data_IF_860291687257
#
_entry.id   IF_860291687257
#
_cell.length_a   1.000
_cell.length_b   1.000
_cell.length_c   1.000
_cell.angle_alpha   90.00
_cell.angle_beta   90.00
_cell.angle_gamma   90.00
#
_symmetry.space_group_name_H-M   'P 1'
#
loop_
_entity.id
_entity.type
_entity.pdbx_description
1 polymer ?
#
# COMPACT_ATOMS: atom_id res chain seq x y z
N UNK A 1 -16.46 -3.41 6.34
CA UNK A 1 -15.08 -3.25 5.73
C UNK A 1 -15.25 -4.51 4.58
N UNK A 2 -15.54 -4.60 3.19
CA UNK A 2 -15.48 -5.32 2.48
C UNK A 2 -14.41 -5.94 2.13
N UNK A 3 -13.75 -6.99 2.48
CA UNK A 3 -11.92 -7.37 2.01
C UNK A 3 -12.07 -7.62 0.07
N UNK A 4 -11.51 -7.02 -0.55
CA UNK A 4 -11.65 -7.06 -1.73
C UNK A 4 -11.06 -8.46 -1.77
N UNK A 5 -11.04 -9.32 -2.87
CA UNK A 5 -10.74 -10.73 -2.84
C UNK A 5 -9.42 -10.09 -3.94
N UNK A 6 -8.20 -9.91 -3.25
CA UNK A 6 -6.73 -9.19 -3.76
C UNK A 6 -6.05 -10.09 -4.60
N UNK A 7 -6.66 -11.12 -4.72
CA UNK A 7 -6.34 -12.02 -6.17
C UNK A 7 -6.48 -11.82 -7.59
N UNK A 8 -6.98 -10.90 -8.21
CA UNK A 8 -7.46 -10.57 -8.90
C UNK A 8 -7.26 -9.09 -9.60
N UNK A 9 -6.59 -8.17 -8.90
CA UNK A 9 -6.62 -6.68 -8.97
C UNK A 9 -6.02 -6.15 -9.97
N UNK A 10 -6.36 -5.41 -10.93
CA UNK A 10 -5.50 -4.57 -11.89
C UNK A 10 -4.59 -3.81 -11.72
N UNK A 11 -3.11 -3.26 -12.10
CA UNK A 11 -2.38 -2.58 -11.91
C UNK A 11 -2.34 -1.26 -11.18
N UNK A 12 -3.86 -0.55 -11.90
CA UNK A 12 -4.55 0.56 -11.35
C UNK A 12 -5.56 -0.04 -9.52
N UNK A 13 -6.15 -1.23 -9.51
CA UNK A 13 -6.44 -1.52 -8.03
C UNK A 13 -5.61 -1.23 -7.09
N UNK A 14 -4.51 -1.88 -7.62
CA UNK A 14 -3.47 -2.22 -6.45
C UNK A 14 -2.84 -1.02 -6.36
N UNK A 15 -2.82 -0.23 -7.21
CA UNK A 15 -1.86 1.07 -6.83
C UNK A 15 -2.70 1.79 -5.42
N UNK A 16 -4.51 1.48 -5.76
CA UNK A 16 -5.69 2.31 -5.18
C UNK A 16 -5.48 1.58 -3.64
N UNK A 17 -5.40 0.60 -4.07
CA UNK A 17 -5.41 -0.40 -2.28
C UNK A 17 -4.22 -0.03 -1.25
N UNK A 18 -3.14 0.20 -2.44
CA UNK A 18 -2.43 0.84 -1.80
C UNK A 18 -2.21 1.85 -1.01
N UNK A 19 -2.86 3.29 -1.76
CA UNK A 19 -3.30 4.38 -0.77
C UNK A 19 -4.21 4.13 0.50
N UNK A 20 -4.70 3.55 -0.17
CA UNK A 20 -5.78 3.03 1.19
C UNK A 20 -5.46 2.68 2.10
N UNK A 21 -4.17 1.67 1.99
CA UNK A 21 -3.35 1.28 2.88
C UNK A 21 -2.41 2.40 3.74
N UNK A 22 -2.05 3.11 3.05
CA UNK A 22 -1.76 3.82 3.86
C UNK A 22 -2.17 5.29 4.73
N UNK A 23 -3.07 5.52 4.05
CA UNK A 23 -4.29 6.13 4.27
C UNK A 23 -4.52 5.69 5.85
N UNK A 24 -4.75 4.63 6.03
CA UNK A 24 -5.22 3.44 6.93
C UNK A 24 -4.90 3.41 8.16
N UNK A 25 -3.34 3.65 7.86
CA UNK A 25 -1.75 3.06 8.39
C UNK A 25 -1.71 4.74 9.56
N UNK A 26 -1.38 5.61 8.55
CA UNK A 26 -1.72 7.11 8.82
C UNK A 26 -2.45 7.30 9.82
N UNK A 27 -3.79 7.18 10.11
CA UNK A 27 -4.48 7.34 10.70
C UNK A 27 -4.46 6.41 12.81
N UNK A 28 -3.30 5.70 12.57
CA UNK A 28 -2.61 5.18 14.28
C UNK A 28 -1.41 5.53 14.23
N UNK A 29 -0.88 5.56 13.23
CA UNK A 29 0.81 5.75 12.97
C UNK A 29 1.65 7.47 12.45
N UNK A 30 2.20 7.69 13.20
CA UNK A 30 3.29 9.06 12.36
C UNK A 30 3.12 8.81 10.97
N UNK A 31 2.53 9.41 9.96
CA UNK A 31 2.93 8.93 8.43
C UNK A 31 4.32 9.23 8.06
N UNK A 32 5.41 9.70 8.42
CA UNK A 32 6.64 9.91 8.61
C UNK A 32 7.69 8.56 8.77
N UNK A 33 7.11 7.80 9.87
CA UNK A 33 7.29 6.87 9.83
C UNK A 33 6.59 5.43 9.53
N UNK A 34 5.49 5.34 8.75
CA UNK A 34 5.59 4.64 7.80
C UNK A 34 6.29 3.96 7.00
N UNK A 35 6.78 2.67 6.67
CA UNK A 35 7.59 2.18 6.21
C UNK A 35 6.84 1.10 5.28
N UNK A 36 7.22 1.56 4.30
CA UNK A 36 7.09 0.22 3.05
C UNK A 36 7.13 -1.47 3.58
N UNK A 37 7.68 -1.79 4.39
CA UNK A 37 7.13 -3.54 5.23
C UNK A 37 5.93 -2.79 5.97
N UNK A 38 5.96 -2.44 6.74
CA UNK A 38 4.68 -1.96 7.22
C UNK A 38 3.58 -2.34 6.66
N UNK A 39 3.55 -1.28 5.04
CA UNK A 39 2.45 -1.41 4.19
C UNK A 39 2.40 -2.74 3.53
N UNK A 40 3.38 -2.91 3.31
CA UNK A 40 3.26 -4.50 2.58
C UNK A 40 3.03 -5.69 3.84
N UNK A 41 2.89 -5.35 4.63
CA UNK A 41 2.33 -6.61 5.95
C UNK A 41 0.59 -6.16 6.45
N UNK A 42 0.41 -4.53 6.29
CA UNK A 42 -1.20 -4.36 6.39
C UNK A 42 -1.80 -5.11 5.42
N UNK A 43 -1.32 -5.32 3.98
CA UNK A 43 -1.63 -5.61 2.44
C UNK A 43 -1.72 -7.07 2.46
N UNK A 44 -1.03 -8.29 3.22
CA UNK A 44 -0.57 -9.18 3.39
C UNK A 44 -0.13 -9.60 1.66
N UNK A 45 0.93 -8.74 1.61
CA UNK A 45 1.87 -9.08 0.34
C UNK A 45 3.29 -8.60 0.80
N UNK A 46 4.46 -8.90 0.08
CA UNK A 46 5.89 -8.31 -0.18
C UNK A 46 5.87 -7.10 -0.09
N UNK A 47 6.84 -7.02 0.49
CA UNK A 47 7.45 -4.86 0.67
C UNK A 47 7.30 -5.15 -1.24
N UNK A 48 8.86 -5.85 -1.60
CA UNK A 48 9.09 -5.90 -3.13
C UNK A 48 7.87 -6.26 -3.96
N UNK A 49 6.54 -6.50 -3.45
CA UNK A 49 5.68 -6.70 -4.48
C UNK A 49 4.82 -5.00 -4.80
N UNK A 50 5.22 -4.15 -3.54
CA UNK A 50 4.60 -2.79 -3.39
C UNK A 50 5.71 -1.99 -4.74
N UNK A 51 7.33 -2.44 -5.25
CA UNK A 51 7.78 -1.55 -5.95
C UNK A 51 7.28 -2.50 -7.54
N UNK A 52 6.75 -3.18 -8.19
CA UNK A 52 6.27 -3.83 -9.14
C UNK A 52 5.36 -2.25 -9.65
N UNK A 53 4.33 -1.64 -8.41
CA UNK A 53 3.96 -0.99 -8.73
C UNK A 53 4.30 0.52 -8.86
N UNK A 54 5.23 0.74 -7.79
CA UNK A 54 5.62 1.99 -7.13
C UNK A 54 7.24 1.92 -7.52
N UNK A 55 7.57 3.08 -8.16
CA UNK A 55 9.31 3.49 -8.65
C UNK A 55 9.93 3.60 -6.88
N UNK A 56 9.39 3.86 -5.82
CA UNK A 56 9.80 4.76 -5.08
C UNK A 56 8.93 4.57 -3.61
N UNK A 57 9.11 4.99 -2.54
CA UNK A 57 8.42 5.19 -1.37
C UNK A 57 7.74 6.52 -1.78
N UNK A 58 8.25 7.53 -2.31
CA UNK A 58 7.86 8.48 -2.47
C UNK A 58 6.82 8.59 -3.60
N UNK A 59 7.11 7.77 -4.50
CA UNK A 59 5.66 7.87 -5.66
C UNK A 59 4.00 7.22 -4.77
N UNK A 60 4.24 6.63 -3.90
CA UNK A 60 3.24 5.81 -3.18
C UNK A 60 2.32 7.17 -2.45
N UNK A 61 3.32 8.29 -1.84
CA UNK A 61 2.49 9.26 -1.58
C UNK A 61 2.15 10.30 -2.79
N UNK A 62 2.87 10.52 -3.55
CA UNK A 62 2.37 11.43 -4.84
C UNK A 62 0.96 10.55 -5.77
N UNK A 63 0.88 9.57 -5.47
CA UNK A 63 0.00 8.68 -6.36
C UNK A 63 -1.49 9.24 -6.31
#
# INVERSE_FOLDING_TARGET
MRVMNRKNLTSKQRRSATVEAVIALASSSNPSEITTAQIGAYMDVTQGALFRHFSSKQEIWTA
#
